data_IF_441905479424
#
_entry.id   IF_441905479424
#
_cell.length_a   1.000
_cell.length_b   1.000
_cell.length_c   1.000
_cell.angle_alpha   90.00
_cell.angle_beta   90.00
_cell.angle_gamma   90.00
#
_symmetry.space_group_name_H-M   'P 1'
#
loop_
_entity.id
_entity.type
_entity.pdbx_description
1 polymer ?
#
# COMPACT_ATOMS: atom_id res chain seq x y z
N UNK A 1 -12.68 -3.03 -3.09
CA UNK A 1 -12.31 -2.78 -4.21
C UNK A 1 -12.26 -1.40 -4.50
N UNK A 2 -11.97 -0.48 -3.71
CA UNK A 2 -12.11 1.17 -3.34
C UNK A 2 -10.82 1.61 -3.82
N UNK A 3 -10.19 1.36 -3.86
CA UNK A 3 -8.71 1.87 -4.49
C UNK A 3 -8.03 1.63 -6.00
N UNK A 4 -9.26 0.34 -6.57
CA UNK A 4 -8.63 -0.20 -7.78
C UNK A 4 -8.48 1.10 -8.64
N UNK A 5 -7.21 1.40 -9.53
CA UNK A 5 -6.78 2.14 -10.52
C UNK A 5 -5.97 3.64 -9.50
N UNK A 6 -5.95 3.59 -8.19
CA UNK A 6 -5.21 4.58 -7.62
C UNK A 6 -3.69 3.55 -7.23
N UNK A 7 -2.78 4.93 -7.51
CA UNK A 7 -1.28 5.06 -7.11
C UNK A 7 -1.01 5.45 -5.96
N UNK A 8 -0.64 4.52 -4.62
CA UNK A 8 -0.11 5.23 -3.02
C UNK A 8 1.08 4.82 -2.84
N UNK A 9 1.88 5.87 -2.40
CA UNK A 9 3.12 5.93 -2.39
C UNK A 9 3.25 5.39 -1.01
N UNK A 10 4.04 4.24 -0.17
CA UNK A 10 3.91 4.29 1.25
C UNK A 10 5.24 4.06 1.89
N UNK A 11 5.67 5.05 2.95
CA UNK A 11 7.08 4.67 3.32
C UNK A 11 7.26 3.73 4.85
N UNK A 12 8.14 3.96 5.11
CA UNK A 12 8.05 2.73 5.96
C UNK A 12 7.59 1.44 6.22
N UNK A 13 7.20 0.86 4.75
CA UNK A 13 6.68 -0.14 4.15
C UNK A 13 7.15 -1.06 4.75
N UNK A 14 8.23 -1.72 5.29
CA UNK A 14 9.19 -2.77 5.18
C UNK A 14 8.56 -3.56 6.95
N UNK A 15 7.61 -2.64 7.68
CA UNK A 15 7.66 -3.33 8.72
C UNK A 15 6.57 -2.86 9.54
N UNK A 16 5.84 -3.06 10.55
CA UNK A 16 4.86 -2.67 11.40
C UNK A 16 3.40 -2.01 10.62
N UNK A 17 3.48 -1.02 10.61
CA UNK A 17 1.63 -0.08 10.05
C UNK A 17 2.09 -0.07 8.68
N UNK A 18 3.19 0.56 8.23
CA UNK A 18 3.64 0.68 7.15
C UNK A 18 3.01 -0.75 6.19
N UNK A 19 4.10 -2.11 6.66
CA UNK A 19 3.80 -2.93 6.12
C UNK A 19 2.06 -3.61 6.01
N UNK A 20 1.54 -3.39 6.94
CA UNK A 20 0.04 -3.48 7.33
C UNK A 20 -0.77 -2.64 6.48
N UNK A 21 -0.58 -1.58 5.77
CA UNK A 21 -1.51 -0.48 5.16
C UNK A 21 -1.23 -1.12 4.02
N UNK A 22 -0.25 -1.23 3.28
CA UNK A 22 0.83 -1.43 1.83
C UNK A 22 -0.51 -3.32 1.89
N UNK A 23 -0.30 -3.97 2.54
CA UNK A 23 -1.03 -5.30 2.40
C UNK A 23 -2.68 -5.14 2.27
N UNK A 24 -3.20 -4.34 2.84
CA UNK A 24 -4.54 -3.70 2.76
C UNK A 24 -4.93 -2.67 1.37
N UNK A 25 -4.23 -2.06 1.15
CA UNK A 25 -4.06 -1.34 -0.20
C UNK A 25 -4.06 -2.31 -1.31
N UNK A 26 -3.05 -2.78 -1.64
CA UNK A 26 -3.30 -3.70 -2.69
C UNK A 26 -3.97 -5.10 -2.93
N UNK A 27 -4.80 -5.05 -1.39
CA UNK A 27 -6.07 -5.58 -1.69
C UNK A 27 -7.61 -5.36 -2.25
N UNK A 28 -7.30 -3.90 -1.85
CA UNK A 28 -8.05 -2.96 -2.27
C UNK A 28 -7.82 -2.47 -3.62
N UNK A 29 -6.90 -3.38 -4.62
CA UNK A 29 -6.48 -2.68 -5.91
C UNK A 29 -5.63 -1.36 -6.70
N UNK A 30 -5.33 -1.35 -5.45
CA UNK A 30 -3.96 0.15 -5.80
C UNK A 30 -2.89 -0.86 -6.17
N UNK A 31 -2.17 0.19 -6.98
CA UNK A 31 -0.96 0.33 -7.55
C UNK A 31 0.04 1.31 -6.65
N UNK A 32 1.27 0.12 -6.05
CA UNK A 32 1.79 1.09 -5.02
C UNK A 32 3.25 1.01 -5.48
N UNK A 33 4.12 2.19 -5.14
CA UNK A 33 5.73 1.85 -4.52
C UNK A 33 5.86 2.33 -3.05
N UNK A 34 6.99 1.39 -2.82
CA UNK A 34 6.81 1.34 -1.79
C UNK A 34 8.49 1.82 -1.15
N UNK A 35 8.53 2.26 0.03
CA UNK A 35 9.65 2.62 0.44
C UNK A 35 10.56 2.46 1.75
N UNK A 36 11.28 1.72 2.70
CA UNK A 36 11.85 1.23 3.67
C UNK A 36 11.54 2.36 4.08
#
# INVERSE_FOLDING_TARGET
MRLKDKVAIITGASFGIGRATALAFAREGAKLALAS
#
